data_IF_879878630465
#
_entry.id   IF_879878630465
#
_cell.length_a   1.000
_cell.length_b   1.000
_cell.length_c   1.000
_cell.angle_alpha   90.00
_cell.angle_beta   90.00
_cell.angle_gamma   90.00
#
_symmetry.space_group_name_H-M   'P 1'
#
loop_
_entity.id
_entity.type
_entity.pdbx_description
1 polymer ?
#
# COMPACT_ATOMS: atom_id res chain seq x y z
N UNK A 1 0.96 3.40 19.68
CA UNK A 1 0.18 2.60 18.68
C UNK A 1 -0.80 2.69 18.91
N UNK A 2 -1.96 3.02 18.10
CA UNK A 2 -3.44 3.18 18.39
C UNK A 2 -3.56 1.38 18.54
N UNK A 3 -5.12 1.58 18.74
CA UNK A 3 -5.63 0.15 19.34
C UNK A 3 -7.11 0.35 18.59
N UNK A 4 -7.44 -1.20 17.62
CA UNK A 4 -8.50 -1.03 16.58
C UNK A 4 -8.97 -2.49 16.90
N UNK A 5 -10.75 -2.31 17.18
CA UNK A 5 -11.07 -3.44 17.61
C UNK A 5 -11.15 -4.30 16.24
N UNK A 6 -11.33 -5.53 17.20
CA UNK A 6 -11.01 -6.76 15.64
C UNK A 6 -9.70 -6.97 14.54
N UNK A 7 -8.78 -6.09 15.19
CA UNK A 7 -6.87 -6.04 14.89
C UNK A 7 -5.73 -6.58 15.81
N UNK A 8 -5.58 -7.65 15.58
CA UNK A 8 -4.47 -7.85 16.74
C UNK A 8 -3.06 -7.56 15.87
N UNK A 9 -2.64 -6.42 16.77
CA UNK A 9 -1.53 -5.88 16.03
C UNK A 9 -0.05 -6.33 16.70
N UNK A 10 1.34 -6.64 16.17
CA UNK A 10 2.51 -6.57 17.13
C UNK A 10 3.66 -5.56 16.10
N UNK A 11 3.80 -4.72 16.63
CA UNK A 11 5.15 -3.87 15.85
C UNK A 11 6.37 -4.21 16.41
N UNK A 12 7.63 -3.34 15.77
CA UNK A 12 8.85 -3.45 16.20
C UNK A 12 8.93 -2.28 15.42
N UNK A 13 10.83 -2.17 15.48
CA UNK A 13 11.36 -1.15 14.52
C UNK A 13 11.22 -0.45 13.35
N UNK A 14 10.85 -2.10 12.25
CA UNK A 14 11.08 -2.57 10.98
C UNK A 14 10.44 -3.40 10.46
N UNK A 15 9.26 -3.71 11.31
CA UNK A 15 8.15 -4.53 11.00
C UNK A 15 6.66 -4.40 11.38
N UNK A 16 5.80 -4.83 11.11
CA UNK A 16 4.18 -4.56 11.65
C UNK A 16 3.40 -5.80 11.21
N UNK A 17 2.95 -6.65 11.88
CA UNK A 17 2.06 -7.59 11.31
C UNK A 17 0.63 -7.33 12.08
N UNK A 18 -0.13 -6.93 11.49
CA UNK A 18 -2.08 -7.37 11.87
C UNK A 18 -2.95 -8.65 11.30
N UNK A 19 -3.31 -9.01 12.37
CA UNK A 19 -4.73 -9.96 12.21
C UNK A 19 -5.71 -9.29 12.22
N UNK A 20 -6.37 -9.00 10.96
CA UNK A 20 -7.75 -9.00 10.92
C UNK A 20 -9.02 -9.50 11.19
N UNK A 21 -8.77 -10.17 12.48
CA UNK A 21 -10.15 -11.37 12.69
C UNK A 21 -11.41 -11.16 12.38
N UNK A 22 -12.18 -9.87 12.80
CA UNK A 22 -13.15 -9.12 12.08
C UNK A 22 -13.43 -7.70 11.72
N UNK A 23 -14.54 -7.73 10.71
CA UNK A 23 -14.56 -6.38 10.26
C UNK A 23 -15.71 -5.55 10.68
N UNK A 24 -14.84 -5.08 12.08
CA UNK A 24 -15.80 -4.02 13.15
C UNK A 24 -16.33 -3.14 12.71
N UNK A 25 -17.16 -2.81 13.24
CA UNK A 25 -17.30 -0.94 13.43
C UNK A 25 -16.33 0.15 13.26
N UNK A 26 -15.38 -0.36 13.96
CA UNK A 26 -14.25 0.77 14.46
C UNK A 26 -13.27 0.51 12.75
N UNK A 27 -12.89 -0.32 12.25
CA UNK A 27 -12.32 -1.14 10.89
C UNK A 27 -13.43 -0.47 10.04
N UNK A 28 -14.54 -0.54 9.91
CA UNK A 28 -15.61 -0.19 9.00
C UNK A 28 -15.55 1.49 8.93
N UNK A 29 -15.21 2.13 9.95
CA UNK A 29 -15.12 3.67 10.12
C UNK A 29 -13.68 3.71 9.59
N UNK A 30 -13.17 3.34 10.09
CA UNK A 30 -11.58 3.65 9.54
C UNK A 30 -11.22 3.59 8.22
N UNK A 31 -11.95 2.66 7.07
CA UNK A 31 -12.36 2.79 5.24
C UNK A 31 -13.08 3.72 5.41
N UNK A 32 -14.48 3.94 5.99
CA UNK A 32 -14.66 5.44 5.76
C UNK A 32 -14.91 6.77 5.81
N UNK A 33 -14.02 6.79 6.57
CA UNK A 33 -13.44 8.07 6.44
C UNK A 33 -12.06 8.10 5.82
N UNK A 34 -11.18 6.91 5.68
CA UNK A 34 -9.92 7.40 4.72
C UNK A 34 -9.97 6.98 3.08
N UNK A 35 -11.35 6.34 2.92
CA UNK A 35 -11.41 5.62 1.26
C UNK A 35 -11.59 7.00 0.21
N UNK A 36 -11.89 7.89 0.65
CA UNK A 36 -11.88 9.15 -0.62
C UNK A 36 -10.79 10.15 -0.68
N UNK A 37 -9.62 10.33 0.04
CA UNK A 37 -8.58 10.18 0.18
C UNK A 37 -7.32 9.60 -0.18
N UNK A 38 -8.00 7.94 0.49
CA UNK A 38 -7.34 6.73 -0.74
C UNK A 38 -7.60 6.76 -1.93
N UNK A 39 -8.68 7.29 -2.32
CA UNK A 39 -8.96 6.74 -3.59
C UNK A 39 -8.38 8.44 -4.50
N UNK A 40 -8.83 9.38 -4.24
CA UNK A 40 -8.15 10.25 -5.01
C UNK A 40 -7.16 11.37 -4.48
N UNK A 41 -6.28 11.02 -3.25
CA UNK A 41 -5.27 11.79 -2.43
C UNK A 41 -6.15 12.83 -1.97
N UNK A 42 -4.95 13.18 -0.68
CA UNK A 42 -5.99 14.11 0.05
C UNK A 42 -6.08 15.70 -0.73
N UNK A 43 -5.30 16.38 -1.40
CA UNK A 43 -5.35 17.36 -2.00
C UNK A 43 -7.07 17.38 -2.67
N UNK A 44 -7.42 16.37 -3.87
CA UNK A 44 -8.19 16.30 -4.83
C UNK A 44 -9.89 16.26 -3.45
N UNK A 45 -9.64 15.27 -1.75
CA UNK A 45 -10.54 15.28 -1.33
C UNK A 45 -11.09 16.51 -0.69
N UNK A 46 -10.25 17.13 -0.24
CA UNK A 46 -10.42 17.96 0.19
C UNK A 46 -11.14 19.40 -0.88
N UNK A 47 -10.70 19.46 -1.42
CA UNK A 47 -10.68 20.19 -2.17
C UNK A 47 -12.56 20.57 -2.19
N UNK A 48 -13.75 19.60 -2.15
CA UNK A 48 -14.75 19.20 -1.95
C UNK A 48 -15.60 19.42 -3.03
N UNK A 49 -14.80 19.04 -4.46
CA UNK A 49 -15.66 19.20 -6.10
C UNK A 49 -16.78 18.24 -5.73
N UNK A 50 -18.26 18.73 -5.93
CA UNK A 50 -19.30 18.14 -6.21
C UNK A 50 -18.84 16.78 -6.88
N UNK A 51 -18.26 16.48 -7.53
CA UNK A 51 -17.78 15.43 -8.33
C UNK A 51 -17.48 14.13 -6.83
N UNK A 52 -16.56 14.23 -6.24
CA UNK A 52 -16.55 12.77 -5.42
C UNK A 52 -16.53 13.22 -3.88
N UNK A 53 -18.32 12.28 -4.21
CA UNK A 53 -18.58 12.37 -2.58
C UNK A 53 -18.34 10.89 -2.29
N UNK A 54 -18.50 10.98 -1.22
CA UNK A 54 -18.13 9.09 -0.26
C UNK A 54 -19.24 7.94 -1.46
N UNK A 55 -20.24 8.32 -2.01
CA UNK A 55 -21.39 7.22 -2.58
C UNK A 55 -20.65 7.40 -3.79
N UNK A 56 -19.94 8.71 -4.68
CA UNK A 56 -19.42 8.15 -6.06
C UNK A 56 -18.22 7.85 -5.77
N UNK A 57 -17.45 7.59 -5.05
CA UNK A 57 -16.29 7.18 -5.10
C UNK A 57 -16.61 5.52 -4.62
N UNK A 58 -17.94 5.20 -3.71
CA UNK A 58 -18.17 3.57 -3.32
C UNK A 58 -18.52 3.26 -5.00
N UNK A 59 -19.23 3.90 -5.67
CA UNK A 59 -19.53 3.67 -7.11
C UNK A 59 -18.57 3.13 -8.22
N UNK A 60 -17.65 4.48 -8.22
CA UNK A 60 -16.21 4.20 -8.79
C UNK A 60 -15.20 3.00 -8.62
N UNK A 61 -15.49 2.58 -7.14
CA UNK A 61 -14.55 1.29 -6.52
C UNK A 61 -15.12 0.09 -7.55
N UNK A 62 -16.51 0.19 -7.06
CA UNK A 62 -17.47 -1.10 -7.74
C UNK A 62 -17.00 -1.17 -9.10
N UNK A 63 -17.47 0.22 -9.89
CA UNK A 63 -17.35 -0.34 -11.40
C UNK A 63 -15.63 -0.34 -11.84
N UNK A 64 -14.56 -0.25 -11.36
CA UNK A 64 -13.50 -0.67 -11.09
C UNK A 64 -13.36 -1.91 -10.87
N UNK A 65 -13.34 -2.29 -9.75
CA UNK A 65 -13.84 -3.99 -8.96
C UNK A 65 -14.38 -4.77 -9.57
N UNK A 66 -15.78 -4.73 -9.79
CA UNK A 66 -16.97 -6.01 -10.20
C UNK A 66 -15.89 -6.64 -11.12
N UNK A 67 -15.87 -6.16 -12.73
CA UNK A 67 -15.10 -6.74 -14.11
C UNK A 67 -13.83 -7.88 -13.91
N UNK A 68 -13.05 -7.30 -12.82
CA UNK A 68 -11.72 -8.23 -12.74
C UNK A 68 -11.57 -9.16 -12.02
N UNK A 69 -10.76 -10.37 -12.62
CA UNK A 69 -10.69 -12.26 -12.05
C UNK A 69 -10.22 -11.63 -10.54
N UNK A 70 -10.59 -12.95 -9.99
CA UNK A 70 -10.06 -12.78 -8.31
C UNK A 70 -9.02 -12.38 -8.38
N UNK A 71 -8.20 -12.74 -8.96
CA UNK A 71 -6.64 -12.50 -8.14
C UNK A 71 -6.39 -11.30 -8.00
N UNK A 72 -7.31 -10.55 -9.10
CA UNK A 72 -6.87 -8.93 -9.41
C UNK A 72 -7.57 -8.17 -8.09
N UNK A 73 -9.12 -9.20 -7.65
CA UNK A 73 -9.93 -8.48 -7.02
C UNK A 73 -9.13 -8.43 -5.87
N UNK A 74 -8.45 -9.91 -5.33
CA UNK A 74 -7.55 -9.70 -4.02
C UNK A 74 -6.29 -8.97 -3.79
N UNK A 75 -5.74 -8.73 -4.80
CA UNK A 75 -4.50 -7.03 -5.51
C UNK A 75 -5.34 -5.65 -4.79
N UNK A 76 -6.69 -5.73 -5.31
CA UNK A 76 -7.04 -4.59 -4.72
C UNK A 76 -7.57 -4.00 -3.57
N UNK A 77 -8.37 -5.36 -2.89
CA UNK A 77 -8.62 -5.36 -1.60
C UNK A 77 -7.38 -4.95 -0.55
N UNK A 78 -6.10 -6.11 -1.09
CA UNK A 78 -4.98 -5.75 -0.32
C UNK A 78 -4.18 -4.38 -0.29
N UNK A 79 -4.40 -4.17 -1.39
CA UNK A 79 -3.67 -2.71 -1.10
C UNK A 79 -4.69 -1.40 -0.87
N UNK A 80 -5.93 -1.92 -0.74
CA UNK A 80 -7.18 -0.94 -0.20
C UNK A 80 -6.91 -1.38 1.27
N UNK A 81 -6.62 -2.54 2.28
CA UNK A 81 -6.61 -2.22 3.59
C UNK A 81 -5.04 -2.15 3.53
N UNK A 82 -4.07 -1.93 2.93
CA UNK A 82 -2.65 -1.69 3.16
C UNK A 82 -2.10 0.04 3.46
N UNK A 83 -3.16 0.92 2.45
CA UNK A 83 -3.47 2.30 2.94
C UNK A 83 -4.20 2.26 3.90
N UNK A 84 -5.30 1.38 4.59
CA UNK A 84 -6.36 2.09 5.72
C UNK A 84 -5.18 1.85 6.67
N UNK A 85 -4.45 0.62 7.41
CA UNK A 85 -3.52 0.50 8.41
C UNK A 85 -2.48 1.32 8.07
N UNK A 86 -2.16 1.96 6.75
CA UNK A 86 -0.72 3.19 6.62
C UNK A 86 -1.64 4.68 8.12
N UNK A 87 -2.89 4.99 6.93
CA UNK A 87 -3.27 5.70 7.20
C UNK A 87 -3.74 5.71 8.92
N UNK A 88 -3.77 4.82 9.38
CA UNK A 88 -4.41 4.45 11.07
C UNK A 88 -3.23 4.31 11.92
N UNK A 89 -2.04 3.71 11.48
CA UNK A 89 -1.15 3.67 12.25
C UNK A 89 0.21 4.11 12.30
N UNK A 90 0.62 4.25 10.64
CA UNK A 90 1.20 5.43 10.83
C UNK A 90 1.02 7.01 10.81
N UNK A 91 1.44 7.88 12.38
CA UNK A 91 1.82 8.65 12.67
C UNK A 91 2.64 9.99 11.77
N UNK A 92 3.75 9.11 11.50
CA UNK A 92 4.57 10.03 10.70
C UNK A 92 4.84 9.84 9.04
N UNK A 93 3.66 8.95 8.36
CA UNK A 93 4.00 8.66 6.92
C UNK A 93 2.66 9.22 6.21
N UNK A 94 2.88 9.95 5.56
CA UNK A 94 1.88 10.61 4.63
C UNK A 94 1.81 9.88 3.02
N UNK A 95 0.40 9.17 2.61
CA UNK A 95 0.23 8.73 1.40
C UNK A 95 0.38 9.71 0.37
N UNK A 96 1.26 9.68 -0.69
CA UNK A 96 1.37 10.20 -1.39
C UNK A 96 1.03 9.80 -2.82
N UNK A 97 0.86 8.95 -3.19
CA UNK A 97 0.04 8.17 -4.49
C UNK A 97 -1.51 7.81 -4.36
N UNK A 98 -2.47 8.23 -5.13
CA UNK A 98 -3.32 7.58 -4.69
C UNK A 98 -4.12 6.51 -5.49
N UNK A 99 -4.82 5.68 -4.90
CA UNK A 99 -5.18 3.99 -5.11
C UNK A 99 -5.76 4.11 -5.95
N UNK A 100 -6.92 4.84 -7.08
CA UNK A 100 -7.33 5.49 -8.21
C UNK A 100 -6.41 6.33 -8.90
N UNK A 101 -5.45 5.29 -8.86
CA UNK A 101 -4.25 5.97 -9.96
C UNK A 101 -4.31 6.14 -11.46
N UNK A 102 -4.23 7.28 -11.87
CA UNK A 102 -5.18 7.95 -13.40
C UNK A 102 -4.36 6.99 -14.60
N UNK A 103 -3.21 6.26 -14.03
CA UNK A 103 -2.26 5.91 -14.88
C UNK A 103 -2.96 3.96 -15.26
N UNK A 104 -3.86 3.15 -14.84
CA UNK A 104 -4.54 2.01 -15.42
C UNK A 104 -4.88 2.23 -17.00
N UNK A 105 -4.53 3.41 -17.64
CA UNK A 105 -4.16 2.88 -19.70
C UNK A 105 -3.01 3.06 -20.06
N UNK A 106 -1.66 3.16 -18.95
CA UNK A 106 -0.64 3.07 -19.31
C UNK A 106 0.20 1.12 -19.58
N UNK A 107 0.78 0.66 -20.17
CA UNK A 107 1.64 -0.28 -20.74
C UNK A 107 2.18 -0.96 -19.47
N UNK A 108 2.72 0.00 -18.04
CA UNK A 108 3.31 -0.48 -17.27
C UNK A 108 3.10 0.49 -15.94
N UNK A 109 2.88 -0.48 -15.02
CA UNK A 109 2.15 0.50 -13.52
C UNK A 109 3.40 0.71 -12.97
N UNK A 110 2.88 2.13 -12.50
CA UNK A 110 3.93 2.63 -11.37
C UNK A 110 3.99 1.72 -9.97
N UNK A 111 4.73 2.43 -9.00
CA UNK A 111 4.70 1.54 -7.70
C UNK A 111 3.30 1.36 -7.19
N UNK A 112 2.90 0.29 -6.19
CA UNK A 112 1.72 0.53 -5.58
C UNK A 112 1.24 1.65 -4.50
N UNK A 113 2.12 1.51 -3.77
CA UNK A 113 2.13 2.78 -3.23
C UNK A 113 3.58 3.73 -2.80
N UNK A 114 3.49 5.42 -2.87
CA UNK A 114 4.58 6.35 -2.03
C UNK A 114 4.05 7.00 -0.97
N UNK A 115 5.44 6.61 -0.13
CA UNK A 115 4.77 7.28 1.26
C UNK A 115 5.90 8.18 1.58
N UNK A 116 5.30 9.41 2.01
CA UNK A 116 6.45 10.41 2.41
C UNK A 116 6.68 10.65 3.63
N UNK A 117 7.77 11.02 4.52
CA UNK A 117 7.91 11.37 5.74
C UNK A 117 7.22 12.22 5.95
N UNK A 118 6.43 13.09 7.36
CA UNK A 118 5.90 14.28 7.53
C UNK A 118 6.72 15.19 7.63
N UNK A 119 8.31 14.54 7.79
CA UNK A 119 9.89 15.80 8.16
C UNK A 119 10.16 15.71 7.13
N UNK A 120 9.56 15.48 5.92
CA UNK A 120 10.26 16.07 4.32
C UNK A 120 11.23 15.05 3.87
N UNK A 121 12.23 14.23 5.04
CA UNK A 121 13.21 13.98 4.56
C UNK A 121 13.50 12.65 3.84
N UNK A 122 12.65 12.12 3.84
CA UNK A 122 12.69 10.57 3.17
C UNK A 122 11.39 10.00 2.42
N UNK A 123 11.29 9.63 1.36
CA UNK A 123 10.32 8.47 0.64
C UNK A 123 10.44 7.12 0.99
N UNK A 124 9.06 6.55 0.94
CA UNK A 124 9.19 5.21 1.20
C UNK A 124 8.70 4.56 -0.15
N UNK A 125 8.84 3.70 -0.80
CA UNK A 125 8.88 2.88 -2.15
C UNK A 125 7.70 1.17 -1.78
N UNK A 126 6.23 1.50 -2.03
CA UNK A 126 6.08 0.28 -1.73
C UNK A 126 4.66 -0.86 -2.70
N UNK A 127 5.09 -1.92 -2.33
CA UNK A 127 5.29 -2.82 -2.94
C UNK A 127 3.96 -4.25 -2.38
N UNK A 128 2.95 -3.96 -2.63
CA UNK A 128 2.03 -5.17 -2.03
C UNK A 128 1.49 -6.43 -2.87
N UNK A 129 2.48 -7.35 -2.18
CA UNK A 129 1.78 -8.68 -2.45
C UNK A 129 0.36 -9.37 -1.62
N UNK A 130 -0.46 -10.21 -2.50
CA UNK A 130 -1.39 -10.65 -1.48
C UNK A 130 -1.99 -12.02 -2.30
N UNK A 131 -2.74 -12.99 -1.15
CA UNK A 131 -2.88 -14.30 -2.19
C UNK A 131 -3.32 -15.00 -1.11
N UNK A 132 -4.15 -16.48 -1.41
CA UNK A 132 -4.71 -17.41 -0.35
C UNK A 132 -2.90 -17.95 -0.25
N UNK A 133 -3.25 -19.36 1.24
CA UNK A 133 -2.04 -20.26 1.04
C UNK A 133 -1.57 -20.27 0.00
N UNK A 134 -0.46 -20.56 -0.05
CA UNK A 134 0.52 -21.07 -0.76
C UNK A 134 0.10 -22.83 -1.30
N UNK A 135 1.11 -23.55 -1.98
CA UNK A 135 1.11 -24.72 -2.19
C UNK A 135 1.33 -26.02 -0.77
N UNK A 136 2.07 -25.21 0.15
CA UNK A 136 2.90 -25.72 1.64
C UNK A 136 1.50 -25.70 2.79
N UNK A 137 0.65 -25.08 2.46
CA UNK A 137 -0.87 -24.58 3.53
C UNK A 137 -0.39 -23.72 4.47
N UNK A 138 1.40 -23.38 4.58
CA UNK A 138 1.37 -22.90 5.86
C UNK A 138 0.79 -21.52 5.64
N UNK A 139 0.55 -20.54 6.69
CA UNK A 139 0.44 -19.24 6.64
C UNK A 139 1.92 -18.57 6.82
N UNK A 140 2.88 -19.15 7.73
CA UNK A 140 4.37 -18.23 7.83
C UNK A 140 4.88 -18.44 6.57
N UNK A 141 4.86 -19.66 5.80
CA UNK A 141 5.80 -19.95 4.40
C UNK A 141 4.89 -18.71 3.62
N UNK A 142 3.37 -18.61 3.30
CA UNK A 142 2.67 -18.04 2.25
C UNK A 142 3.14 -16.36 2.87
N UNK A 143 3.09 -16.06 3.82
CA UNK A 143 3.40 -14.62 4.41
C UNK A 143 4.66 -14.53 4.07
N UNK A 144 5.78 -15.28 4.27
CA UNK A 144 7.18 -15.00 3.55
C UNK A 144 7.46 -15.32 2.44
N UNK A 145 7.09 -15.60 1.50
CA UNK A 145 6.93 -16.08 0.13
C UNK A 145 6.65 -14.35 -0.34
N UNK A 146 5.25 -14.09 0.26
CA UNK A 146 4.56 -12.81 -0.68
C UNK A 146 5.50 -11.85 -0.33
N UNK A 147 6.20 -11.62 1.07
CA UNK A 147 7.02 -10.71 1.36
C UNK A 147 8.49 -10.83 0.38
N UNK A 148 9.05 -12.05 -0.10
CA UNK A 148 10.01 -12.36 -1.36
C UNK A 148 9.56 -12.15 -2.61
N UNK A 149 8.21 -12.26 -2.95
CA UNK A 149 7.74 -11.38 -3.92
C UNK A 149 7.82 -10.32 -4.18
N UNK A 150 7.66 -9.24 -3.12
CA UNK A 150 7.45 -7.93 -3.11
C UNK A 150 8.69 -7.79 -3.28
N UNK A 151 9.71 -8.08 -2.54
CA UNK A 151 11.11 -8.04 -2.70
C UNK A 151 11.77 -7.88 -3.72
N UNK A 152 11.67 -8.64 -4.74
CA UNK A 152 11.86 -9.22 -5.95
C UNK A 152 11.45 -8.19 -6.82
N UNK A 153 9.95 -8.26 -7.01
CA UNK A 153 9.44 -6.80 -7.72
C UNK A 153 10.19 -5.63 -7.50
N UNK A 154 10.00 -5.10 -6.21
CA UNK A 154 10.86 -3.75 -6.14
C UNK A 154 11.88 -3.70 -6.58
N UNK A 155 13.20 -4.34 -6.18
CA UNK A 155 14.39 -4.76 -6.63
C UNK A 155 15.01 -4.68 -7.99
N UNK A 156 14.08 -5.20 -8.75
CA UNK A 156 14.04 -5.21 -9.90
C UNK A 156 13.59 -3.68 -10.83
N UNK A 157 12.32 -3.42 -10.15
CA UNK A 157 12.19 -1.79 -10.83
C UNK A 157 13.00 -0.57 -10.45
N UNK A 158 13.35 -0.70 -9.57
CA UNK A 158 14.60 0.11 -8.84
C UNK A 158 16.09 0.02 -8.87
N UNK A 159 16.23 -0.87 -10.09
CA UNK A 159 17.51 -0.96 -10.94
C UNK A 159 16.76 -1.05 -12.42
N UNK A 160 16.10 -0.84 -13.14
CA UNK A 160 15.93 -0.71 -14.26
C UNK A 160 15.75 0.86 -14.61
N UNK A 161 16.43 1.08 -15.65
CA UNK A 161 16.01 2.42 -16.29
C UNK A 161 15.16 2.79 -16.90
N UNK A 162 14.01 2.83 -16.32
CA UNK A 162 12.33 2.41 -16.93
C UNK A 162 11.74 3.75 -16.06
N UNK A 163 11.89 4.60 -16.41
CA UNK A 163 11.67 6.24 -16.08
C UNK A 163 9.98 6.40 -15.99
N UNK A 164 9.49 5.60 -16.57
CA UNK A 164 7.48 5.63 -16.40
C UNK A 164 7.54 5.80 -15.32
N UNK A 165 7.95 4.55 -13.88
CA UNK A 165 7.74 4.43 -12.94
C UNK A 165 7.94 5.64 -11.90
N UNK A 166 9.17 6.33 -12.28
CA UNK A 166 9.50 7.69 -11.69
C UNK A 166 8.59 8.77 -12.31
N UNK A 167 8.29 9.27 -12.98
CA UNK A 167 7.21 9.71 -14.14
C UNK A 167 5.82 9.66 -13.79
N UNK A 168 5.28 8.38 -13.12
CA UNK A 168 3.76 8.13 -13.04
C UNK A 168 4.07 8.49 -11.36
N UNK A 169 4.88 8.35 -10.33
CA UNK A 169 5.35 8.51 -8.87
C UNK A 169 5.37 10.03 -8.98
N UNK A 170 5.73 10.96 -9.73
CA UNK A 170 5.82 12.67 -9.29
C UNK A 170 4.47 12.65 -10.22
N UNK A 171 3.66 12.35 -10.85
CA UNK A 171 2.70 12.69 -10.92
C UNK A 171 1.58 12.51 -9.90
N UNK A 172 1.62 11.02 -9.67
CA UNK A 172 0.71 10.78 -8.52
C UNK A 172 1.09 11.39 -7.23
N UNK A 173 1.74 11.96 -6.94
CA UNK A 173 2.48 13.08 -5.51
C UNK A 173 1.57 14.38 -6.01
N UNK A 174 1.82 15.08 -7.62
CA UNK A 174 1.68 16.05 -8.05
C UNK A 174 0.03 16.36 -7.44
N UNK A 175 -0.66 15.46 -7.79
CA UNK A 175 -2.08 15.15 -7.77
C UNK A 175 -2.74 15.09 -6.40
N UNK A 176 -2.06 14.74 -5.06
CA UNK A 176 -2.23 14.16 -3.97
C UNK A 176 -2.23 15.07 -3.00
N UNK A 177 -1.12 16.08 -2.69
CA UNK A 177 -0.30 16.75 -1.61
C UNK A 177 -0.67 18.16 -2.40
N UNK A 178 -1.34 18.66 -0.65
CA UNK A 178 -2.03 20.19 -1.10
C UNK A 178 -0.53 21.18 -1.06
N UNK A 179 -0.95 22.83 -1.36
CA UNK A 179 -0.09 23.34 -1.99
C UNK A 179 0.89 23.82 -0.59
N UNK A 180 1.29 23.06 0.27
CA UNK A 180 2.54 23.30 1.30
C UNK A 180 3.58 23.19 0.24
N UNK A 181 4.08 24.34 -0.62
CA UNK A 181 4.94 24.55 -1.71
C UNK A 181 6.76 23.55 -1.26
N UNK A 182 6.90 23.77 0.04
CA UNK A 182 8.26 23.70 0.17
C UNK A 182 8.41 21.83 0.62
N UNK A 183 7.23 21.45 1.06
CA UNK A 183 7.29 20.15 1.86
C UNK A 183 7.31 19.87 0.23
N UNK A 184 6.54 19.40 -0.47
CA UNK A 184 5.78 19.00 -1.97
C UNK A 184 7.28 19.23 -2.76
N UNK A 185 7.73 20.20 -2.83
CA UNK A 185 8.73 20.53 -3.27
C UNK A 185 10.17 19.60 -3.03
N UNK A 186 10.24 19.46 -1.85
CA UNK A 186 11.37 18.43 -1.43
C UNK A 186 10.87 16.99 -1.75
N UNK A 187 9.66 16.62 -1.86
CA UNK A 187 9.63 15.60 -2.05
C UNK A 187 9.27 14.91 -3.77
N UNK A 188 9.08 15.84 -4.32
CA UNK A 188 9.24 15.81 -5.60
C UNK A 188 10.60 15.61 -5.95
N UNK A 189 11.80 16.62 -5.35
CA UNK A 189 12.96 16.41 -5.63
C UNK A 189 13.53 15.34 -5.72
N UNK A 190 13.33 14.35 -4.58
CA UNK A 190 13.91 12.88 -4.31
C UNK A 190 13.39 12.12 -5.40
N UNK A 191 12.32 12.10 -5.77
CA UNK A 191 11.54 11.52 -6.74
C UNK A 191 12.25 11.76 -8.17
N UNK A 192 12.25 13.41 -8.53
CA UNK A 192 13.21 13.58 -9.88
C UNK A 192 14.68 13.19 -9.48
N UNK A 193 15.35 12.98 -8.60
CA UNK A 193 16.97 12.40 -8.71
C UNK A 193 16.62 11.13 -9.28
N UNK A 194 16.00 9.88 -8.27
CA UNK A 194 15.69 8.90 -9.12
C UNK A 194 15.09 9.03 -10.48
N UNK A 195 14.19 9.91 -10.77
CA UNK A 195 13.86 9.59 -12.45
C UNK A 195 15.63 9.88 -13.33
N UNK A 196 16.22 10.96 -12.74
CA UNK A 196 17.52 11.19 -13.31
C UNK A 196 18.33 10.11 -13.05
N UNK A 197 18.42 9.29 -11.89
CA UNK A 197 19.22 8.24 -12.21
C UNK A 197 18.95 7.00 -12.82
N UNK A 198 17.49 7.08 -13.10
CA UNK A 198 16.86 6.10 -14.17
C UNK A 198 17.71 6.48 -15.41
N UNK A 199 17.10 7.37 -15.82
CA UNK A 199 17.85 8.25 -16.82
C UNK A 199 19.23 8.21 -17.31
N UNK A 200 19.57 8.54 -16.45
CA UNK A 200 21.52 8.01 -16.70
C UNK A 200 21.85 6.70 -16.52
N UNK A 201 20.74 5.52 -16.54
CA UNK A 201 21.39 4.06 -15.93
C UNK A 201 22.00 3.74 -14.85
N UNK A 202 21.48 4.52 -13.92
CA UNK A 202 22.39 5.04 -12.39
C UNK A 202 21.52 4.22 -11.13
N UNK A 203 20.14 4.16 -11.67
CA UNK A 203 19.48 3.82 -10.62
C UNK A 203 19.99 2.29 -9.77
N UNK A 204 19.33 2.55 -8.36
CA UNK A 204 20.22 1.60 -7.55
C UNK A 204 19.10 1.53 -6.48
N UNK A 205 18.44 0.17 -6.20
CA UNK A 205 17.72 -0.35 -4.88
C UNK A 205 18.02 0.28 -3.71
N UNK A 206 19.61 0.16 -3.40
CA UNK A 206 20.06 0.64 -2.61
C UNK A 206 20.29 2.32 -2.09
N UNK A 207 19.92 3.10 -2.89
CA UNK A 207 19.18 4.16 -2.59
C UNK A 207 17.76 4.76 -1.68
N UNK A 208 17.33 3.19 -1.77
CA UNK A 208 15.52 3.69 -2.14
C UNK A 208 14.91 3.08 -0.46
N UNK A 209 14.32 3.68 -0.18
CA UNK A 209 13.62 3.42 0.82
C UNK A 209 12.63 2.08 0.85
N UNK A 210 12.39 1.32 1.39
CA UNK A 210 10.83 -0.30 0.69
C UNK A 210 10.52 -0.45 1.65
N UNK A 211 8.70 -0.23 1.92
CA UNK A 211 7.67 -1.01 2.05
C UNK A 211 7.80 -1.88 1.84
N UNK A 212 7.37 -3.53 2.10
CA UNK A 212 7.15 -4.88 1.44
C UNK A 212 5.96 -5.40 2.25
N UNK A 213 4.98 -5.40 1.68
CA UNK A 213 3.73 -5.99 2.15
C UNK A 213 2.90 -6.98 1.69
N UNK A 214 3.03 -7.77 2.84
CA UNK A 214 2.47 -9.33 2.46
C UNK A 214 0.94 -9.23 2.73
N UNK A 215 -0.41 -9.71 1.72
CA UNK A 215 -1.74 -9.86 2.69
C UNK A 215 -1.93 -11.09 1.88
N UNK A 216 -1.84 -12.00 3.45
CA UNK A 216 -2.48 -13.35 3.20
C UNK A 216 -3.75 -13.45 3.61
N UNK A 217 -4.78 -13.93 2.93
CA UNK A 217 -6.53 -14.56 2.80
C UNK A 217 -6.59 -16.07 3.29
N UNK A 218 -6.94 -16.15 4.69
CA UNK A 218 -6.54 -17.19 5.05
C UNK A 218 -7.46 -17.70 6.32
N UNK A 219 -7.77 -18.92 7.41
CA UNK A 219 -8.24 -18.77 8.24
C UNK A 219 -7.44 -17.86 9.46
N UNK A 220 -7.89 -17.04 10.12
CA UNK A 220 -7.73 -16.08 11.29
C UNK A 220 -7.30 -17.31 12.52
N UNK A 221 -7.99 -18.35 12.64
CA UNK A 221 -7.70 -18.82 14.00
C UNK A 221 -6.52 -19.90 13.68
N UNK A 222 -5.85 -19.75 12.33
CA UNK A 222 -4.53 -20.14 12.32
C UNK A 222 -3.65 -19.02 11.05
N UNK A 223 -3.72 -18.58 12.36
CA UNK A 223 -2.50 -17.03 12.12
C UNK A 223 -0.74 -17.53 11.63
N UNK A 224 -0.34 -16.52 10.73
CA UNK A 224 1.06 -16.43 10.59
C UNK A 224 1.45 -15.88 12.08
N UNK A 225 2.78 -16.45 12.33
CA UNK A 225 3.42 -15.99 13.55
C UNK A 225 4.00 -14.39 13.14
N UNK A 226 4.26 -13.95 14.03
CA UNK A 226 4.96 -12.55 13.99
C UNK A 226 6.31 -12.84 13.69
N UNK A 227 7.29 -13.99 14.53
CA UNK A 227 8.48 -14.81 14.16
C UNK A 227 8.76 -14.78 12.70
N UNK A 228 7.71 -15.43 11.98
CA UNK A 228 8.12 -15.77 10.31
C UNK A 228 8.11 -14.04 9.30
N UNK A 229 7.93 -13.52 10.33
CA UNK A 229 7.74 -11.74 9.36
C UNK A 229 9.33 -11.34 10.12
N UNK A 230 9.31 -11.31 11.18
CA UNK A 230 10.80 -11.19 11.72
C UNK A 230 11.85 -11.51 11.24
N UNK A 231 12.16 -12.90 11.00
CA UNK A 231 13.40 -13.55 10.34
C UNK A 231 13.21 -13.36 8.89
N UNK A 232 12.18 -13.18 7.98
CA UNK A 232 11.84 -12.91 6.69
C UNK A 232 12.63 -11.17 6.35
N UNK A 233 12.23 -10.62 7.14
CA UNK A 233 12.81 -9.32 7.04
C UNK A 233 14.11 -8.99 7.67
N UNK A 234 14.50 -9.60 8.73
CA UNK A 234 16.00 -9.75 9.60
C UNK A 234 16.99 -9.93 7.89
N UNK A 235 16.35 -11.43 7.39
CA UNK A 235 17.27 -12.54 6.04
C UNK A 235 17.16 -10.49 4.79
N UNK A 236 16.29 -10.00 4.59
CA UNK A 236 15.64 -9.17 3.52
C UNK A 236 17.24 -7.93 3.75
N UNK A 237 17.53 -7.72 5.13
CA UNK A 237 18.01 -6.33 5.44
C UNK A 237 19.63 -6.78 5.40
N UNK A 238 20.09 -8.38 5.69
CA UNK A 238 21.20 -8.38 5.32
C UNK A 238 21.61 -8.95 4.18
N UNK A 239 20.90 -8.89 2.98
CA UNK A 239 20.96 -8.43 1.82
C UNK A 239 21.35 -7.34 0.98
N UNK A 240 20.96 -6.54 1.79
CA UNK A 240 21.56 -5.24 1.95
C UNK A 240 21.48 -4.10 0.16
N UNK A 241 20.17 -4.72 0.02
CA UNK A 241 19.96 -3.93 -1.49
C UNK A 241 19.16 -3.13 -1.37
N UNK A 242 18.49 -2.70 -0.50
CA UNK A 242 17.47 -1.64 0.08
C UNK A 242 18.52 -0.48 1.07
N UNK A 243 17.58 0.67 1.32
CA UNK A 243 18.34 1.75 2.21
C UNK A 243 17.66 1.63 3.51
N UNK A 244 16.32 1.13 3.49
CA UNK A 244 15.72 0.65 4.78
C UNK A 244 14.99 0.23 4.13
N UNK A 245 14.46 -0.50 5.21
CA UNK A 245 13.34 -1.87 4.82
C UNK A 245 12.48 -1.87 6.09
N UNK A 246 11.08 -2.13 5.98
CA UNK A 246 9.95 -2.00 6.46
C UNK A 246 9.25 -2.88 5.88
N UNK A 247 8.32 -4.23 6.98
CA UNK A 247 7.89 -5.17 6.55
C UNK A 247 6.60 -4.92 6.94
N UNK A 248 5.11 -4.98 6.44
CA UNK A 248 3.76 -4.75 6.67
C UNK A 248 3.21 -6.01 6.22
N UNK A 249 2.56 -6.78 7.58
CA UNK A 249 1.92 -8.22 6.91
C UNK A 249 0.48 -8.60 7.62
N UNK A 250 -0.75 -8.58 6.76
CA UNK A 250 -2.03 -8.45 7.17
C UNK A 250 -2.32 -10.10 6.43
N UNK A 251 -3.17 -9.99 7.94
CA UNK A 251 -3.91 -11.47 7.85
C UNK A 251 -5.19 -11.24 7.45
N UNK A 252 -6.52 -11.78 6.72
CA UNK A 252 -7.42 -11.81 6.85
C UNK A 252 -8.20 -12.71 6.08
N UNK A 253 -9.61 -13.23 6.63
CA UNK A 253 -9.61 -14.52 6.43
C UNK A 253 -10.18 -14.53 4.73
N UNK A 254 -11.24 -12.88 4.45
CA UNK A 254 -11.81 -13.01 3.08
C UNK A 254 -11.70 -11.53 2.99
N UNK A 255 -11.45 -11.10 1.20
CA UNK A 255 -11.15 -9.79 0.40
C UNK A 255 -12.85 -9.60 0.48
N UNK A 256 -13.78 -10.68 0.19
CA UNK A 256 -15.15 -10.40 -0.39
C UNK A 256 -15.77 -10.00 1.03
N UNK A 257 -15.44 -10.44 1.97
CA UNK A 257 -16.15 -9.59 3.52
C UNK A 257 -16.07 -7.84 3.37
N UNK A 258 -14.97 -7.16 2.55
CA UNK A 258 -14.34 -5.59 2.59
C UNK A 258 -15.05 -5.25 1.36
N UNK A 259 -15.26 -6.07 -0.12
CA UNK A 259 -16.30 -5.56 -0.50
C UNK A 259 -17.80 -5.40 -0.46
N UNK A 260 -18.13 -6.97 -0.28
CA UNK A 260 -19.33 -6.81 0.38
C UNK A 260 -19.86 -5.68 1.12
N UNK A 261 -18.97 -5.37 2.13
CA UNK A 261 -19.12 -3.90 2.95
C UNK A 261 -19.27 -2.66 2.28
N UNK A 262 -18.56 -2.75 1.13
CA UNK A 262 -18.63 -1.19 0.27
C UNK A 262 -19.47 -1.02 -0.34
N UNK A 263 -20.06 -2.39 -0.99
CA UNK A 263 -21.60 -2.39 -2.14
C UNK A 263 -22.61 -2.02 -1.36
N UNK A 264 -22.66 -2.63 0.23
CA UNK A 264 -23.34 -2.06 0.95
C UNK A 264 -24.06 -0.62 1.45
N UNK A 265 -23.09 -0.38 1.57
CA UNK A 265 -22.74 1.02 1.69
C UNK A 265 -23.00 2.15 0.46
N UNK A 266 -23.25 1.49 -0.54
CA UNK A 266 -23.66 2.01 -2.21
C UNK A 266 -24.65 1.89 -2.15
N UNK A 267 -25.44 1.15 -1.96
CA UNK A 267 -27.10 1.06 -1.95
C UNK A 267 -27.65 1.89 -0.51
N UNK A 268 -27.21 1.76 0.09
CA UNK A 268 -27.84 2.40 1.48
C UNK A 268 -28.07 4.18 1.61
N UNK A 269 -27.01 4.53 0.27
CA UNK A 269 -27.22 6.09 0.19
C UNK A 269 -27.71 6.48 -0.87
#
# INVERSE_FOLDING_TARGET
MKTIEGLIINSGADYLTCHVQLLTHEIKNCIRNHLQNICYGTALAERGLNGQTYQRTLKAFRGRYTPKTDNIKKGMIGELLTHVVIFELFENLEVVSPFFNMEEKSQRKGFDLILAEASGKDVWITEVKSGALNQTGCPDNSTSSFLKTAKSDLNRRLNESEMTFWQNAINSTNNSILDCRDYKDVIIKILDDELVAAADEKANSQDNNVILVSILYSDVNNPFRSDAVIETCSKIKEEAIFNRVFTLSIQKSTYEKVAHFLFEEELDG
#
